data_IF_715338827104
#
_entry.id   IF_715338827104
#
_cell.length_a   1.000
_cell.length_b   1.000
_cell.length_c   1.000
_cell.angle_alpha   90.00
_cell.angle_beta   90.00
_cell.angle_gamma   90.00
#
_symmetry.space_group_name_H-M   'P 1'
#
loop_
_entity.id
_entity.type
_entity.pdbx_description
1 polymer ?
#
# COMPACT_ATOMS: atom_id res chain seq x y z
N UNK A 1 6.14 8.46 8.81
CA UNK A 1 6.81 7.64 9.84
C UNK A 1 6.77 7.02 11.08
N UNK A 2 6.81 5.52 11.18
CA UNK A 2 6.27 5.18 12.66
C UNK A 2 7.53 5.75 13.92
N UNK A 3 7.44 6.62 14.47
CA UNK A 3 8.50 6.38 16.17
C UNK A 3 8.43 6.21 17.03
N UNK A 4 9.36 5.69 16.50
CA UNK A 4 10.09 4.09 17.40
C UNK A 4 11.00 4.85 18.76
N UNK A 5 11.21 4.79 19.75
CA UNK A 5 12.38 4.84 20.94
C UNK A 5 13.73 5.65 20.28
N UNK A 6 14.46 6.24 20.91
CA UNK A 6 15.37 6.43 20.35
C UNK A 6 16.84 4.67 20.68
N UNK A 7 16.87 4.37 21.90
CA UNK A 7 16.80 2.88 22.12
C UNK A 7 16.85 1.95 20.99
N UNK A 8 15.56 2.10 20.72
CA UNK A 8 15.45 0.57 19.37
C UNK A 8 15.76 1.20 18.10
N UNK A 9 15.98 2.47 17.73
CA UNK A 9 16.58 2.72 16.78
C UNK A 9 18.34 2.45 16.81
N UNK A 10 18.80 2.92 18.22
CA UNK A 10 20.07 2.42 18.07
C UNK A 10 20.36 0.92 18.39
N UNK A 11 19.03 0.23 18.70
CA UNK A 11 19.62 -1.16 18.67
C UNK A 11 19.33 -2.32 17.53
N UNK A 12 18.44 -1.34 16.63
CA UNK A 12 18.19 -1.94 15.42
C UNK A 12 19.57 -2.17 14.50
N UNK A 13 20.72 -1.14 14.68
CA UNK A 13 21.50 -1.24 14.00
C UNK A 13 22.93 -1.94 14.82
N UNK A 14 22.79 -2.57 15.73
CA UNK A 14 23.66 -3.46 16.52
C UNK A 14 23.53 -4.59 15.15
N UNK A 15 24.82 -5.34 15.55
CA UNK A 15 25.51 -6.42 14.36
C UNK A 15 24.92 -7.99 15.39
N UNK A 16 24.38 -7.84 16.67
CA UNK A 16 23.97 -8.40 17.67
C UNK A 16 22.33 -8.02 18.39
N UNK A 17 21.61 -9.02 18.01
CA UNK A 17 20.17 -8.21 18.44
C UNK A 17 19.62 -9.69 18.07
N UNK A 18 18.66 -9.30 19.11
CA UNK A 18 17.01 -10.70 18.58
C UNK A 18 15.59 -10.32 18.66
N UNK A 19 15.03 -10.38 17.63
CA UNK A 19 14.12 -9.92 16.90
C UNK A 19 12.89 -10.78 17.70
N UNK A 20 11.74 -10.34 17.97
CA UNK A 20 10.54 -11.17 18.86
C UNK A 20 9.38 -10.75 17.71
N UNK A 21 8.18 -11.32 17.52
CA UNK A 21 7.15 -11.73 17.15
C UNK A 21 6.14 -11.93 17.95
N UNK A 22 5.11 -10.85 17.18
CA UNK A 22 3.86 -11.39 18.05
C UNK A 22 3.12 -11.25 17.17
N UNK A 23 2.30 -11.89 17.34
CA UNK A 23 0.89 -11.72 17.15
C UNK A 23 -0.57 -12.16 17.68
N UNK A 24 -1.61 -11.16 17.79
CA UNK A 24 -2.45 -11.60 18.27
C UNK A 24 -3.72 -12.01 17.47
N UNK A 25 -4.89 -12.05 18.14
CA UNK A 25 -6.23 -12.38 17.19
C UNK A 25 -7.04 -12.21 18.55
N UNK A 26 -8.39 -11.33 18.23
CA UNK A 26 -9.02 -11.35 19.17
C UNK A 26 -8.68 -10.94 20.79
N UNK A 27 -7.77 -10.45 20.90
CA UNK A 27 -6.61 -9.96 22.21
C UNK A 27 -5.71 -11.33 22.67
N UNK A 28 -6.39 -12.28 22.14
CA UNK A 28 -5.52 -13.81 22.36
C UNK A 28 -4.04 -13.85 22.04
N UNK A 29 -2.91 -14.33 22.41
CA UNK A 29 -1.12 -14.21 22.08
C UNK A 29 -1.43 -15.61 21.60
N UNK A 30 -1.20 -15.42 20.05
CA UNK A 30 -0.71 -16.92 19.39
C UNK A 30 0.67 -17.57 19.91
N UNK A 31 0.79 -19.03 20.62
CA UNK A 31 2.25 -18.97 21.25
C UNK A 31 2.11 -19.81 19.67
N UNK A 32 3.14 -20.47 19.93
CA UNK A 32 4.39 -21.73 19.21
C UNK A 32 4.09 -21.05 17.61
N UNK A 33 4.36 -19.91 17.52
CA UNK A 33 4.65 -19.58 15.97
C UNK A 33 6.40 -19.78 15.58
N UNK A 34 6.66 -20.88 14.63
CA UNK A 34 7.56 -21.16 14.62
C UNK A 34 8.57 -20.17 13.38
N UNK A 35 7.59 -19.50 12.11
CA UNK A 35 8.09 -18.59 11.35
C UNK A 35 6.95 -17.60 11.03
N UNK A 36 7.61 -16.77 10.71
CA UNK A 36 6.61 -15.37 9.80
C UNK A 36 7.18 -14.88 8.80
N UNK A 37 7.04 -14.56 7.70
CA UNK A 37 7.68 -14.17 6.74
C UNK A 37 6.80 -12.71 6.07
N UNK A 38 6.90 -11.67 6.60
CA UNK A 38 5.63 -10.78 5.60
C UNK A 38 7.01 -10.47 4.13
N UNK A 39 5.65 -9.68 3.39
CA UNK A 39 5.96 -9.64 2.00
C UNK A 39 4.49 -8.33 1.68
N UNK A 40 5.24 -7.30 1.41
CA UNK A 40 4.68 -6.28 1.70
C UNK A 40 5.68 -5.19 1.48
N UNK A 41 5.42 -3.73 1.34
CA UNK A 41 6.30 -2.23 0.88
C UNK A 41 5.57 -1.79 -0.53
N UNK A 42 5.71 -0.79 -0.96
CA UNK A 42 5.78 0.04 -1.94
C UNK A 42 5.98 -1.25 -3.09
N UNK A 43 5.87 -2.18 -3.35
CA UNK A 43 6.20 -2.85 -4.88
C UNK A 43 5.37 -2.25 -5.77
N UNK A 44 6.50 -0.89 -6.37
CA UNK A 44 6.04 -0.78 -7.50
C UNK A 44 6.69 -1.60 -8.38
N UNK A 45 5.91 -2.31 -9.11
CA UNK A 45 6.10 -2.94 -10.37
C UNK A 45 7.51 -2.70 -11.15
N UNK A 46 8.14 -3.12 -11.79
CA UNK A 46 9.71 -2.56 -12.34
C UNK A 46 9.33 -1.36 -13.07
N UNK A 47 8.47 -0.92 -13.62
CA UNK A 47 7.85 0.55 -14.06
C UNK A 47 7.64 1.54 -13.15
N UNK A 48 7.38 2.73 -13.37
CA UNK A 48 6.96 3.41 -12.38
C UNK A 48 5.01 3.58 -13.21
N UNK A 49 4.21 3.41 -11.83
CA UNK A 49 2.86 3.44 -11.88
C UNK A 49 2.57 3.85 -11.19
N UNK A 50 1.07 4.81 -11.64
CA UNK A 50 0.42 5.07 -10.42
C UNK A 50 -0.94 4.82 -10.37
N UNK A 51 -1.41 4.74 -9.01
CA UNK A 51 -3.03 4.09 -8.64
C UNK A 51 -2.80 2.80 -8.43
N UNK A 52 -1.27 2.61 -8.23
CA UNK A 52 -1.31 0.84 -7.34
C UNK A 52 -1.68 0.88 -6.09
N UNK A 53 -2.84 -0.43 -5.93
CA UNK A 53 -3.01 -0.45 -4.67
C UNK A 53 -2.51 -1.62 -4.24
N UNK A 54 -1.89 -1.35 -2.85
CA UNK A 54 -0.95 -2.37 -3.20
C UNK A 54 -1.18 -2.88 -1.65
N UNK A 55 -1.46 -4.98 -1.96
CA UNK A 55 -1.98 -5.35 -0.68
C UNK A 55 -0.65 -6.45 -0.39
N UNK A 56 -0.42 -6.34 1.16
CA UNK A 56 0.89 -6.51 1.80
C UNK A 56 0.13 -8.23 2.54
N UNK A 57 1.25 -9.15 2.76
CA UNK A 57 0.57 -10.38 3.23
C UNK A 57 1.67 -10.84 4.12
N UNK A 58 1.44 -11.70 5.00
CA UNK A 58 2.53 -13.16 5.92
C UNK A 58 2.08 -14.00 5.92
N UNK A 59 3.04 -14.52 5.21
CA UNK A 59 2.99 -16.07 5.89
C UNK A 59 3.99 -16.58 6.84
N UNK A 60 2.15 -17.36 7.81
CA UNK A 60 2.92 -18.04 9.07
C UNK A 60 3.18 -18.97 9.49
N UNK A 61 4.09 -19.88 9.85
CA UNK A 61 3.75 -21.18 9.66
C UNK A 61 4.47 -21.43 11.60
N UNK A 62 3.14 -22.42 12.03
CA UNK A 62 3.03 -22.34 13.67
C UNK A 62 2.65 -23.99 14.00
N UNK A 63 2.81 -24.20 15.05
CA UNK A 63 2.38 -25.38 15.86
C UNK A 63 1.02 -25.58 16.07
N UNK A 64 0.64 -26.34 15.78
CA UNK A 64 -1.33 -26.71 15.75
C UNK A 64 -2.01 -25.67 16.76
N UNK A 65 -2.42 -24.74 15.95
CA UNK A 65 -3.63 -23.79 16.59
C UNK A 65 -5.45 -24.26 16.31
N UNK A 66 -6.52 -23.24 16.88
CA UNK A 66 -7.94 -23.69 16.71
C UNK A 66 -8.20 -23.11 15.30
N UNK A 67 -9.50 -22.92 14.61
CA UNK A 67 -9.63 -22.30 13.44
C UNK A 67 -8.94 -20.73 13.86
N UNK A 68 -8.27 -20.59 12.59
CA UNK A 68 -7.95 -19.60 12.50
C UNK A 68 -8.28 -18.68 10.72
N UNK A 69 -8.90 -19.37 10.23
CA UNK A 69 -9.32 -19.45 9.26
C UNK A 69 -10.32 -17.87 9.52
N UNK A 70 -10.36 -17.04 8.15
CA UNK A 70 -10.97 -15.29 8.51
C UNK A 70 -10.72 -14.77 9.39
N UNK A 71 -10.49 -15.10 10.72
CA UNK A 71 -9.86 -14.44 11.74
C UNK A 71 -8.85 -13.32 11.58
N UNK A 72 -8.70 -12.08 11.82
CA UNK A 72 -8.03 -11.23 11.73
C UNK A 72 -7.19 -11.32 12.64
N UNK A 73 -5.74 -10.67 12.45
CA UNK A 73 -4.39 -11.16 13.50
C UNK A 73 -3.93 -9.76 13.16
N UNK A 74 -3.26 -9.40 14.59
CA UNK A 74 -1.99 -8.14 14.86
C UNK A 74 -0.95 -8.75 14.93
N UNK A 75 -0.29 -8.01 13.80
CA UNK A 75 1.14 -8.26 13.69
C UNK A 75 2.35 -7.32 14.61
N UNK A 76 3.19 -7.93 15.25
CA UNK A 76 3.89 -7.18 16.17
C UNK A 76 5.02 -7.16 15.95
N UNK A 77 6.34 -6.86 15.83
CA UNK A 77 8.00 -6.74 15.83
C UNK A 77 8.30 -6.22 16.92
N UNK A 78 9.07 -6.41 18.26
CA UNK A 78 9.44 -6.61 19.31
C UNK A 78 11.32 -6.71 19.05
N UNK A 79 11.90 -5.65 19.57
CA UNK A 79 13.27 -6.09 20.41
C UNK A 79 13.35 -5.68 21.96
N UNK A 80 14.07 -6.13 22.58
CA UNK A 80 14.59 -6.22 23.65
C UNK A 80 15.54 -4.97 24.30
N UNK A 81 14.75 -3.99 25.12
CA UNK A 81 15.56 -2.69 25.28
C UNK A 81 15.38 -3.07 26.77
N UNK A 82 16.59 -2.99 28.04
CA UNK A 82 16.72 -3.12 28.95
C UNK A 82 15.83 -4.51 30.12
N UNK A 83 15.38 -5.15 29.33
CA UNK A 83 14.58 -6.57 29.79
C UNK A 83 13.09 -6.31 29.67
N UNK A 84 12.76 -5.03 29.00
CA UNK A 84 11.49 -4.66 28.32
C UNK A 84 11.40 -4.91 26.73
N UNK A 85 10.24 -5.77 26.32
CA UNK A 85 10.05 -5.38 24.59
C UNK A 85 9.58 -4.32 24.55
N UNK A 86 9.59 -3.12 23.46
CA UNK A 86 9.48 -2.46 22.82
C UNK A 86 8.43 -3.09 21.38
N UNK A 87 7.59 -2.68 21.22
CA UNK A 87 6.49 -3.59 20.01
C UNK A 87 6.07 -2.75 19.28
N UNK A 88 6.94 -2.85 18.11
CA UNK A 88 6.09 -1.92 16.60
C UNK A 88 5.16 -2.76 15.65
N UNK A 89 3.83 -2.24 15.85
CA UNK A 89 3.00 -2.96 15.01
C UNK A 89 3.65 -2.35 13.17
N UNK A 90 3.09 -3.95 12.77
CA UNK A 90 3.15 -4.03 10.59
C UNK A 90 2.16 -3.87 10.46
N UNK A 91 1.11 -4.40 11.15
CA UNK A 91 -0.51 -4.54 10.52
C UNK A 91 -1.02 -5.52 10.88
N UNK A 92 -2.66 -5.17 10.25
CA UNK A 92 -3.64 -5.79 10.61
C UNK A 92 -4.22 -7.02 9.03
N UNK A 93 -3.69 -8.26 9.76
CA UNK A 93 -4.18 -9.79 8.28
C UNK A 93 -5.22 -10.17 8.89
N UNK A 94 -5.51 -10.76 7.62
CA UNK A 94 -7.17 -11.71 7.89
C UNK A 94 -6.41 -12.96 7.25
N UNK A 95 -6.40 -14.18 8.01
CA UNK A 95 -6.52 -15.71 7.35
C UNK A 95 -6.61 -16.13 6.64
N UNK A 96 -6.12 -16.40 5.47
CA UNK A 96 -6.30 -17.65 4.56
C UNK A 96 -6.86 -18.92 5.52
N UNK A 97 -7.00 -19.42 4.36
CA UNK A 97 -6.90 -20.98 4.36
C UNK A 97 -5.92 -21.90 4.57
N UNK A 98 -5.56 -22.32 5.81
CA UNK A 98 -4.81 -22.76 6.37
C UNK A 98 -4.03 -24.48 5.70
N UNK A 99 -2.58 -24.60 5.29
CA UNK A 99 -2.33 -26.21 5.14
C UNK A 99 -2.16 -26.81 6.27
N UNK A 100 -2.38 -27.63 6.49
CA UNK A 100 -2.15 -28.16 7.53
C UNK A 100 -1.07 -29.50 7.17
N UNK A 101 -0.06 -29.83 7.78
CA UNK A 101 0.91 -31.02 8.27
C UNK A 101 0.94 -31.80 9.45
N UNK A 102 1.38 -32.53 9.88
CA UNK A 102 1.52 -33.43 10.65
C UNK A 102 1.52 -33.04 12.12
N UNK A 103 2.10 -31.96 12.17
CA UNK A 103 2.48 -31.02 13.37
C UNK A 103 2.57 -29.52 13.22
N UNK A 104 2.29 -29.22 11.90
CA UNK A 104 2.06 -27.45 11.59
C UNK A 104 1.37 -27.28 10.82
N UNK A 105 0.93 -26.13 10.85
CA UNK A 105 -0.19 -25.57 10.16
C UNK A 105 0.57 -24.08 9.29
N UNK A 106 0.63 -24.02 8.00
CA UNK A 106 0.85 -23.28 7.41
C UNK A 106 -0.18 -22.21 6.83
N UNK A 107 -0.26 -21.01 6.72
CA UNK A 107 -0.91 -19.68 6.29
C UNK A 107 -0.49 -18.74 5.89
N UNK A 108 -1.46 -17.93 4.57
CA UNK A 108 -1.18 -16.62 4.35
C UNK A 108 -2.51 -16.07 4.99
N UNK A 109 -2.27 -14.83 5.33
CA UNK A 109 -2.60 -13.56 6.06
C UNK A 109 -3.00 -12.46 5.41
N UNK A 110 -3.23 -12.18 4.76
CA UNK A 110 -3.45 -10.66 3.79
C UNK A 110 -4.19 -9.24 4.75
N UNK A 111 -3.61 -8.18 4.11
CA UNK A 111 -3.97 -7.29 4.49
C UNK A 111 -5.10 -6.31 4.62
N UNK A 112 -5.94 -5.36 5.19
CA UNK A 112 -6.93 -4.87 5.06
C UNK A 112 -7.53 -4.51 3.76
N UNK A 113 -6.10 -4.42 2.67
CA UNK A 113 -6.80 -4.11 1.31
C UNK A 113 -7.75 -4.67 0.70
N UNK A 114 -7.18 -6.00 1.12
CA UNK A 114 -7.91 -7.58 0.46
C UNK A 114 -10.01 -6.86 0.54
N UNK A 115 -10.44 -6.08 1.65
CA UNK A 115 -11.50 -6.42 1.72
C UNK A 115 -12.05 -4.89 0.44
N UNK A 116 -11.01 -4.39 0.01
CA UNK A 116 -11.30 -3.31 -0.82
C UNK A 116 -11.99 -4.00 -2.23
N UNK A 117 -12.10 -5.34 -2.23
CA UNK A 117 -12.74 -6.17 -3.39
C UNK A 117 -13.92 -5.73 -3.29
N UNK A 118 -14.81 -5.58 -2.70
CA UNK A 118 -16.64 -5.58 -2.22
C UNK A 118 -16.50 -4.16 -3.42
N UNK A 119 -18.21 -4.52 -4.11
CA UNK A 119 -18.70 -3.50 -5.11
C UNK A 119 -18.88 -2.50 -4.50
N UNK A 120 -18.17 -1.50 -5.26
CA UNK A 120 -18.53 0.22 -5.09
C UNK A 120 -20.31 0.61 -5.21
N UNK A 121 -20.58 1.27 -4.35
CA UNK A 121 -22.13 1.81 -4.56
C UNK A 121 -21.97 3.46 -4.25
N UNK A 122 -22.59 4.60 -4.72
CA UNK A 122 -23.01 5.24 -4.27
C UNK A 122 -24.03 6.42 -5.30
N UNK A 123 -24.71 6.66 -4.39
CA UNK A 123 -26.34 7.54 -5.03
C UNK A 123 -25.25 8.68 -5.98
N UNK A 124 -26.33 9.36 -6.64
CA UNK A 124 -25.95 10.50 -7.29
C UNK A 124 -25.14 10.44 -8.54
N UNK A 125 -24.82 11.74 -9.43
CA UNK A 125 -24.31 11.77 -10.68
C UNK A 125 -22.82 12.62 -10.12
N UNK A 126 -22.78 13.05 -9.23
CA UNK A 126 -21.61 13.98 -9.42
C UNK A 126 -20.73 13.67 -7.59
N UNK A 127 -19.80 13.66 -7.35
CA UNK A 127 -19.41 13.73 -5.94
C UNK A 127 -18.17 14.33 -5.63
N UNK A 128 -17.27 14.00 -4.78
CA UNK A 128 -15.62 14.12 -4.80
C UNK A 128 -14.99 13.41 -4.59
N UNK A 129 -13.81 13.19 -3.88
CA UNK A 129 -13.28 11.99 -3.97
C UNK A 129 -12.88 11.91 -2.20
N UNK A 130 -12.83 12.81 -1.88
CA UNK A 130 -13.10 12.59 0.05
C UNK A 130 -14.21 11.68 0.08
N UNK A 131 -15.73 12.20 -0.28
CA UNK A 131 -16.99 11.62 -0.39
C UNK A 131 -16.66 9.89 -0.61
N UNK A 132 -15.75 9.93 -1.62
CA UNK A 132 -16.17 8.49 -2.41
C UNK A 132 -14.89 7.60 -1.27
N UNK A 133 -13.87 8.54 -1.00
CA UNK A 133 -13.17 7.40 0.03
C UNK A 133 -14.02 7.50 1.22
N UNK A 134 -14.84 8.21 1.95
CA UNK A 134 -15.70 7.57 3.03
C UNK A 134 -16.78 6.66 2.73
N UNK A 135 -16.75 6.69 1.44
CA UNK A 135 -17.93 5.34 1.31
C UNK A 135 -17.72 4.48 1.18
N UNK A 136 -15.85 4.48 0.76
CA UNK A 136 -14.77 2.48 0.44
C UNK A 136 -15.01 2.74 2.04
N UNK A 137 -14.63 3.41 2.64
CA UNK A 137 -14.53 3.28 4.40
C UNK A 137 -15.87 2.62 5.04
N UNK A 138 -17.22 2.88 4.38
CA UNK A 138 -18.70 2.48 5.00
C UNK A 138 -18.60 1.59 4.73
N UNK A 139 -17.94 1.00 3.48
CA UNK A 139 -18.31 -0.49 2.03
C UNK A 139 -17.76 -1.93 2.64
N UNK A 140 -16.60 -1.02 2.88
CA UNK A 140 -15.59 -2.04 3.58
C UNK A 140 -14.77 -2.34 4.71
N UNK A 141 -15.64 -1.22 6.13
CA UNK A 141 -15.57 -1.21 7.60
C UNK A 141 -14.11 -1.35 7.27
N UNK A 142 -12.96 -0.51 6.80
CA UNK A 142 -11.67 -0.11 6.52
C UNK A 142 -11.11 1.10 6.76
N UNK A 143 -11.03 1.23 7.51
CA UNK A 143 -11.13 3.38 8.42
C UNK A 143 -9.72 3.68 7.28
N UNK A 144 -10.18 5.01 6.22
CA UNK A 144 -9.18 5.74 5.37
C UNK A 144 -8.48 7.16 5.56
N UNK A 145 -7.74 7.23 5.27
CA UNK A 145 -6.83 8.44 6.08
C UNK A 145 -7.70 9.43 4.97
N UNK A 146 -8.74 10.56 5.24
CA UNK A 146 -8.46 12.00 4.17
C UNK A 146 -7.73 12.94 5.05
N UNK A 147 -6.89 12.81 5.96
CA UNK A 147 -6.27 13.90 6.61
C UNK A 147 -5.20 14.54 5.39
N UNK A 148 -5.37 16.05 5.07
CA UNK A 148 -4.25 16.29 4.40
C UNK A 148 -4.37 16.37 2.90
N UNK A 149 -5.42 15.92 2.45
CA UNK A 149 -6.01 15.01 1.28
C UNK A 149 -6.94 16.28 0.60
N UNK A 150 -6.92 17.17 -0.53
CA UNK A 150 -7.84 17.94 -1.03
C UNK A 150 -8.82 17.25 -1.84
N UNK A 151 -9.93 18.22 -1.73
CA UNK A 151 -11.11 17.37 -2.30
C UNK A 151 -11.02 17.66 -3.71
N UNK A 152 -11.36 17.02 -4.88
CA UNK A 152 -11.40 16.93 -6.04
C UNK A 152 -12.78 16.59 -6.82
N UNK A 153 -13.61 17.42 -7.45
CA UNK A 153 -14.68 16.85 -8.02
C UNK A 153 -14.46 15.71 -9.37
N UNK A 154 -15.28 14.78 -8.92
CA UNK A 154 -15.67 13.91 -9.75
C UNK A 154 -17.21 12.84 -10.61
N UNK A 155 -17.11 12.64 -11.57
CA UNK A 155 -18.53 11.32 -11.77
C UNK A 155 -18.89 10.74 -10.38
N UNK A 156 -19.64 10.19 -9.62
CA UNK A 156 -19.82 9.17 -9.18
C UNK A 156 -19.32 7.70 -9.93
N UNK A 157 -18.14 7.10 -9.46
CA UNK A 157 -18.22 5.44 -9.76
C UNK A 157 -18.86 4.59 -9.98
N UNK A 158 -19.92 3.62 -10.98
CA UNK A 158 -20.71 2.77 -11.27
C UNK A 158 -20.17 1.54 -11.55
N UNK A 159 -20.27 0.35 -11.31
CA UNK A 159 -20.03 -0.85 -11.79
C UNK A 159 -18.25 -1.09 -11.80
N UNK A 160 -17.96 -1.02 -10.56
CA UNK A 160 -16.33 -1.10 -9.75
C UNK A 160 -16.09 -1.62 -8.26
N UNK A 161 -15.03 -2.10 -8.25
CA UNK A 161 -14.73 -2.49 -7.03
C UNK A 161 -14.48 -1.39 -5.66
N UNK A 162 -14.45 -1.60 -4.56
CA UNK A 162 -13.89 -0.60 -3.74
C UNK A 162 -12.20 -0.03 -4.64
N UNK A 163 -11.84 -1.51 -4.44
CA UNK A 163 -10.56 -1.36 -5.25
C UNK A 163 -9.97 -0.55 -6.34
N UNK A 164 -10.66 -0.73 -7.16
CA UNK A 164 -10.57 0.14 -8.70
C UNK A 164 -11.02 1.32 -8.40
N UNK A 165 -11.91 2.08 -7.78
CA UNK A 165 -12.36 3.00 -7.58
C UNK A 165 -11.03 3.97 -6.49
N UNK A 166 -10.32 3.16 -5.68
CA UNK A 166 -9.07 3.78 -4.81
C UNK A 166 -7.97 3.84 -5.73
N UNK A 167 -8.15 2.92 -6.28
CA UNK A 167 -7.07 3.20 -7.59
C UNK A 167 -7.08 4.40 -8.42
N UNK A 168 -8.19 4.83 -9.01
CA UNK A 168 -8.56 5.88 -9.65
C UNK A 168 -8.52 7.20 -8.85
N UNK A 169 -8.67 7.11 -7.63
CA UNK A 169 -8.83 8.10 -6.86
C UNK A 169 -7.23 8.84 -6.19
N UNK A 170 -6.37 7.49 -6.15
CA UNK A 170 -4.77 7.63 -5.99
C UNK A 170 -4.42 8.24 -7.40
N UNK A 171 -4.94 8.30 -8.49
CA UNK A 171 -4.06 8.59 -9.96
C UNK A 171 -4.18 9.78 -9.83
N UNK A 172 -5.61 10.51 -9.37
CA UNK A 172 -6.27 11.65 -9.28
C UNK A 172 -5.49 12.36 -8.60
N UNK A 173 -4.37 11.71 -7.38
CA UNK A 173 -3.54 12.76 -6.18
C UNK A 173 -2.14 12.09 -6.19
N UNK A 174 -1.84 11.59 -7.57
CA UNK A 174 -0.61 11.06 -8.24
C UNK A 174 0.40 10.28 -7.97
N UNK A 175 -0.22 9.06 -7.05
CA UNK A 175 0.47 8.35 -5.84
C UNK A 175 -0.70 6.98 -6.28
N UNK A 176 -0.09 6.14 -4.97
CA UNK A 176 -1.01 4.92 -4.84
C UNK A 176 -1.64 5.13 -3.45
N UNK A 177 -2.00 3.52 -3.11
CA UNK A 177 -2.72 3.20 -1.68
C UNK A 177 -2.46 2.29 -1.33
N UNK A 178 -2.19 2.07 -0.03
CA UNK A 178 -1.52 1.18 0.62
C UNK A 178 -2.57 1.19 1.80
N UNK A 179 -2.72 -0.36 3.06
CA UNK A 179 -2.96 -0.47 4.33
C UNK A 179 -1.66 0.25 5.16
N UNK A 180 -1.86 0.72 6.64
CA UNK A 180 -1.03 1.58 7.21
C UNK A 180 -0.97 0.36 7.91
N UNK A 181 0.51 0.87 8.96
CA UNK A 181 0.30 -0.19 10.58
C UNK A 181 -0.54 -0.18 11.04
N UNK A 182 -1.32 0.63 11.27
CA UNK A 182 -3.21 0.93 12.11
C UNK A 182 -3.89 0.52 11.71
N UNK A 183 -3.58 -0.54 10.09
CA UNK A 183 -4.52 -0.92 9.48
C UNK A 183 -5.95 -0.23 8.65
N UNK A 184 -5.21 1.05 8.50
CA UNK A 184 -6.09 2.04 7.74
C UNK A 184 -5.62 2.46 6.21
N UNK A 185 -6.31 2.36 5.28
CA UNK A 185 -5.73 3.01 4.00
C UNK A 185 -5.56 4.15 4.16
N UNK A 186 -4.29 4.09 3.03
CA UNK A 186 -3.71 5.87 3.08
C UNK A 186 -3.31 5.73 1.74
N UNK A 187 -2.97 7.13 1.12
CA UNK A 187 -3.06 7.63 -0.19
C UNK A 187 -1.55 8.39 -0.02
N UNK A 188 -0.63 7.49 -0.58
CA UNK A 188 0.31 8.39 -0.49
C UNK A 188 0.73 8.67 -2.44
N UNK A 189 1.40 9.72 -1.65
CA UNK A 189 2.06 10.37 -3.17
C UNK A 189 3.25 10.65 -3.48
N UNK A 190 4.13 10.59 -4.57
CA UNK A 190 5.61 10.35 -4.57
C UNK A 190 6.13 11.63 -4.53
N UNK A 191 6.65 12.06 -3.53
CA UNK A 191 7.84 13.10 -3.34
C UNK A 191 9.04 12.92 -3.19
N UNK A 192 10.05 13.85 -3.43
CA UNK A 192 11.50 13.73 -3.60
C UNK A 192 11.68 14.08 -2.28
N UNK A 193 11.91 12.95 -1.56
CA UNK A 193 12.67 12.18 -0.05
C UNK A 193 14.04 11.95 -0.51
N UNK A 194 14.81 13.09 -0.47
CA UNK A 194 15.97 12.65 -0.21
C UNK A 194 16.77 11.69 1.13
N UNK A 195 16.04 10.41 0.80
CA UNK A 195 16.78 9.43 2.20
C UNK A 195 18.24 8.86 1.95
N UNK A 196 19.07 9.06 3.07
CA UNK A 196 20.30 8.32 2.63
C UNK A 196 20.65 6.83 3.61
N UNK A 197 20.37 6.33 2.86
CA UNK A 197 20.62 4.40 3.41
C UNK A 197 22.30 4.42 3.78
N UNK A 198 22.50 4.51 4.79
CA UNK A 198 24.20 3.83 4.82
C UNK A 198 24.48 2.71 4.60
N UNK A 199 25.97 2.66 4.50
CA UNK A 199 26.25 0.95 4.06
C UNK A 199 25.83 -0.49 4.81
N UNK A 200 25.74 0.11 6.80
CA UNK A 200 25.10 -0.69 7.53
C UNK A 200 23.59 -0.66 7.76
N UNK A 201 22.96 -0.24 6.22
CA UNK A 201 21.14 -0.64 6.67
C UNK A 201 21.44 -1.76 5.25
N UNK A 202 21.67 -2.01 4.44
CA UNK A 202 21.47 -2.92 3.70
C UNK A 202 22.61 -4.15 3.53
N UNK A 203 22.28 -5.50 3.38
CA UNK A 203 23.07 -6.51 2.96
C UNK A 203 23.59 -6.61 1.52
N UNK A 204 24.75 -7.48 0.81
CA UNK A 204 25.60 -6.89 0.15
C UNK A 204 24.90 -7.09 -1.43
N UNK A 205 23.47 -7.31 -1.28
CA UNK A 205 22.70 -7.69 -2.33
C UNK A 205 21.46 -6.37 -2.80
N UNK A 206 22.13 -4.88 -2.42
CA UNK A 206 21.49 -3.58 -3.18
C UNK A 206 21.76 -3.13 -4.33
N UNK A 207 20.66 -4.03 -5.24
CA UNK A 207 20.65 -3.94 -6.63
C UNK A 207 19.80 -2.65 -7.34
N UNK A 208 20.18 -1.86 -8.06
CA UNK A 208 19.51 -0.20 -8.61
C UNK A 208 19.39 -0.13 -9.67
N UNK A 209 18.87 0.44 -10.67
CA UNK A 209 19.14 0.55 -12.14
C UNK A 209 20.44 1.70 -12.30
N UNK A 210 20.66 1.76 -13.27
CA UNK A 210 21.83 2.73 -13.70
C UNK A 210 21.31 3.95 -14.22
N UNK A 211 20.12 4.27 -13.94
CA UNK A 211 19.43 5.65 -14.58
C UNK A 211 18.46 5.92 -13.37
N UNK A 212 18.36 7.14 -13.51
CA UNK A 212 17.02 8.02 -12.90
C UNK A 212 15.29 8.10 -13.65
N UNK A 213 14.61 7.53 -13.12
CA UNK A 213 13.15 7.84 -14.16
C UNK A 213 12.95 9.19 -13.87
N UNK A 214 12.31 9.63 -14.79
CA UNK A 214 11.84 10.99 -14.70
C UNK A 214 10.53 11.03 -15.83
N UNK A 215 9.08 11.47 -15.27
CA UNK A 215 8.40 11.98 -15.93
C UNK A 215 8.31 13.08 -17.16
N UNK A 216 8.22 13.07 -18.30
CA UNK A 216 8.34 13.76 -19.47
C UNK A 216 6.49 14.23 -19.35
N UNK A 217 6.16 13.21 -19.79
CA UNK A 217 4.71 12.85 -20.39
C UNK A 217 3.65 12.04 -19.53
N UNK A 218 2.59 12.87 -19.16
CA UNK A 218 2.05 11.53 -18.55
C UNK A 218 0.51 11.49 -19.54
N UNK A 219 0.15 10.29 -20.06
CA UNK A 219 -1.29 10.35 -21.07
C UNK A 219 -2.19 9.18 -20.32
N UNK A 220 -3.38 9.56 -19.71
CA UNK A 220 -4.48 9.41 -19.60
C UNK A 220 -6.01 8.83 -20.63
N UNK A 221 -6.16 7.54 -20.28
CA UNK A 221 -6.92 6.98 -21.04
C UNK A 221 -8.23 7.36 -20.58
N UNK A 222 -9.25 7.88 -20.86
CA UNK A 222 -10.05 8.44 -20.26
C UNK A 222 -12.05 7.30 -20.48
N UNK A 223 -11.66 7.00 -21.58
CA UNK A 223 -12.92 5.82 -22.27
C UNK A 223 -12.97 5.61 -23.85
N UNK A 224 -14.10 5.54 -24.06
CA UNK A 224 -14.01 5.66 -25.62
C UNK A 224 -15.14 6.62 -26.50
N UNK A 225 -14.79 7.21 -27.00
CA UNK A 225 -15.66 7.53 -28.08
C UNK A 225 -16.83 6.48 -28.82
N UNK A 226 -17.94 7.42 -29.21
CA UNK A 226 -18.70 6.68 -30.26
C UNK A 226 -18.51 5.63 -30.90
N UNK A 227 -17.30 5.93 -31.47
CA UNK A 227 -16.72 4.96 -32.79
C UNK A 227 -16.04 3.89 -32.17
N UNK A 228 -15.95 3.35 -31.07
CA UNK A 228 -15.00 2.73 -29.86
C UNK A 228 -13.78 2.92 -29.94
N UNK A 229 -13.05 4.52 -30.33
CA UNK A 229 -11.61 4.36 -30.70
C UNK A 229 -11.45 5.17 -28.91
N UNK A 230 -10.46 4.95 -27.88
CA UNK A 230 -10.07 5.36 -27.02
C UNK A 230 -9.39 6.52 -26.56
N UNK A 231 -10.68 7.29 -25.86
CA UNK A 231 -10.25 9.03 -25.78
C UNK A 231 -8.90 9.12 -24.97
N UNK A 232 -8.09 9.82 -24.94
CA UNK A 232 -7.55 10.20 -23.74
C UNK A 232 -6.98 11.72 -23.91
N UNK A 233 -6.53 12.33 -22.55
CA UNK A 233 -5.72 13.43 -21.63
C UNK A 233 -4.57 13.07 -22.23
N UNK A 234 -3.71 14.29 -22.13
CA UNK A 234 -2.48 14.27 -21.87
C UNK A 234 -1.91 15.63 -21.01
N UNK A 235 -0.44 15.25 -20.45
CA UNK A 235 0.07 17.07 -19.95
C UNK A 235 1.40 16.65 -20.10
N UNK A 236 2.10 17.46 -20.17
CA UNK A 236 4.27 17.19 -20.97
C UNK A 236 4.32 16.85 -22.08
N UNK A 237 4.89 16.48 -22.48
CA UNK A 237 6.00 16.65 -23.86
C UNK A 237 7.34 15.60 -23.68
N UNK A 238 7.62 14.67 -24.07
CA UNK A 238 8.85 13.83 -24.07
C UNK A 238 8.85 12.37 -24.38
N UNK A 239 10.00 11.92 -24.33
CA UNK A 239 10.10 10.61 -24.63
C UNK A 239 9.42 9.19 -23.40
N UNK A 240 9.72 10.03 -21.94
CA UNK A 240 9.26 9.23 -21.03
C UNK A 240 8.30 9.46 -20.85
N UNK A 241 6.86 8.76 -21.00
CA UNK A 241 5.34 8.65 -20.87
C UNK A 241 5.11 7.53 -20.23
N UNK A 242 4.53 8.20 -19.11
CA UNK A 242 3.60 7.02 -18.27
C UNK A 242 2.04 6.91 -18.77
N UNK A 243 1.52 6.28 -18.83
CA UNK A 243 0.13 6.08 -19.47
C UNK A 243 -0.56 5.36 -18.35
N UNK A 244 -1.71 5.62 -18.16
CA UNK A 244 -3.18 4.88 -17.11
C UNK A 244 -4.11 5.19 -17.96
N UNK A 245 -4.93 4.40 -16.79
CA UNK A 245 -7.08 4.65 -17.80
C UNK A 245 -7.25 5.12 -15.99
N UNK A 246 -8.20 5.97 -16.56
CA UNK A 246 -9.11 6.89 -15.25
C UNK A 246 -10.16 7.54 -16.34
N UNK A 247 -11.00 6.87 -16.35
CA UNK A 247 -12.71 7.30 -16.45
C UNK A 247 -12.94 8.57 -15.72
N UNK A 248 -12.65 9.30 -14.83
CA UNK A 248 -13.09 10.46 -13.48
C UNK A 248 -12.14 11.51 -14.08
N UNK A 249 -10.67 11.16 -14.89
CA UNK A 249 -9.55 11.98 -15.03
C UNK A 249 -9.71 13.42 -15.85
N UNK A 250 -9.48 14.60 -14.99
CA UNK A 250 -9.98 15.49 -15.63
C UNK A 250 -8.60 16.13 -16.47
N UNK A 251 -8.44 17.01 -17.26
CA UNK A 251 -7.12 17.81 -18.31
C UNK A 251 -6.77 18.60 -16.68
N UNK A 252 -7.71 19.44 -16.29
CA UNK A 252 -7.05 20.07 -14.36
C UNK A 252 -6.55 19.78 -14.04
N UNK A 253 -6.79 18.15 -13.57
CA UNK A 253 -6.15 17.30 -12.49
C UNK A 253 -5.17 16.38 -13.02
N UNK A 254 -5.17 16.11 -14.45
CA UNK A 254 -4.18 15.41 -14.94
C UNK A 254 -2.92 16.60 -14.82
N UNK A 255 -3.21 17.60 -14.90
CA UNK A 255 -1.78 18.72 -14.85
C UNK A 255 -1.41 19.07 -13.71
N UNK A 256 -2.54 19.07 -12.99
CA UNK A 256 -1.72 19.22 -11.51
C UNK A 256 -0.85 17.83 -10.94
N UNK A 257 -1.27 16.61 -11.77
CA UNK A 257 -0.52 15.78 -11.03
C UNK A 257 0.44 15.73 -12.04
N UNK A 258 0.55 15.89 -13.50
CA UNK A 258 2.31 16.34 -13.92
C UNK A 258 3.34 17.02 -13.22
N UNK A 259 2.54 18.51 -13.04
CA UNK A 259 3.75 19.37 -12.82
C UNK A 259 3.96 18.75 -11.16
N UNK A 260 3.34 18.01 -10.18
CA UNK A 260 4.15 17.42 -9.15
C UNK A 260 5.04 16.20 -9.41
N UNK A 261 4.56 15.39 -10.53
CA UNK A 261 5.48 14.53 -10.95
C UNK A 261 6.67 14.53 -11.76
N UNK A 262 6.59 15.69 -12.57
CA UNK A 262 8.08 16.05 -13.11
C UNK A 262 8.96 16.89 -12.18
N UNK A 263 8.94 16.88 -11.17
CA UNK A 263 9.74 16.97 -10.14
C UNK A 263 10.37 15.98 -9.32
N UNK A 264 10.10 14.98 -9.42
CA UNK A 264 10.26 13.51 -9.09
C UNK A 264 11.34 12.76 -9.70
N UNK A 265 12.25 12.60 -9.38
CA UNK A 265 12.97 11.51 -9.61
C UNK A 265 12.90 10.26 -8.91
N UNK A 266 13.37 9.09 -10.03
CA UNK A 266 12.79 7.40 -9.55
C UNK A 266 13.57 6.64 -10.08
N UNK A 267 14.56 6.24 -9.20
CA UNK A 267 15.48 5.18 -8.93
C UNK A 267 15.29 3.64 -8.85
N UNK A 268 14.77 3.05 -10.05
CA UNK A 268 13.99 1.61 -9.75
C UNK A 268 15.25 0.69 -8.59
N UNK A 269 14.96 0.03 -7.46
CA UNK A 269 16.27 -1.13 -7.07
C UNK A 269 15.24 -1.62 -6.17
N UNK A 270 16.25 -2.83 -5.81
CA UNK A 270 15.37 -3.71 -4.61
C UNK A 270 16.35 -3.60 -3.26
N UNK A 271 16.26 -4.11 -2.27
CA UNK A 271 16.32 -3.61 -1.02
C UNK A 271 16.97 -5.19 -0.42
#
# INVERSE_FOLDING_TARGET
MYQSSEAFGTLVQQDSRTFHCLITCDDVTIENIKSVKFTGGSEVEDDFSLGSTVSQYITVTMSCAGAIEGREMHLQIGLDIDDLAEWIPIGYFTAGKPSKSEEQIEFTAYDRMAQTERTFSMDGATTNTISVLKKIEEITRVPVVTSGLSSISMSVPKGYTCREVLSYVAQMYGGFAICNRQGQIEIHTYEDNAYTVGTRRYWDNFEHNDYLFTVDKLTCYTGQDKDGNSTSISSGSGARTVSFSNPFMSQSVLDRVFQKLKTVSYMPGTL
#
